data_IF_990425367592
#
_entry.id   IF_990425367592
#
_cell.length_a   1.000
_cell.length_b   1.000
_cell.length_c   1.000
_cell.angle_alpha   90.00
_cell.angle_beta   90.00
_cell.angle_gamma   90.00
#
_symmetry.space_group_name_H-M   'P 1'
#
loop_
_entity.id
_entity.type
_entity.pdbx_description
1 polymer ?
#
# COMPACT_ATOMS: atom_id res chain seq x y z
N UNK A 1 9.12 15.85 -25.62
CA UNK A 1 8.68 16.43 -24.47
C UNK A 1 9.90 16.94 -23.93
N UNK A 2 9.57 17.49 -22.59
CA UNK A 2 10.44 18.83 -21.79
C UNK A 2 9.63 18.45 -20.85
N UNK A 3 9.78 17.46 -19.37
CA UNK A 3 9.30 17.62 -17.89
C UNK A 3 10.12 18.25 -17.03
N UNK A 4 9.08 19.24 -16.58
CA UNK A 4 9.82 20.00 -15.34
C UNK A 4 9.73 18.98 -14.16
N UNK A 5 10.48 19.66 -13.15
CA UNK A 5 9.99 19.21 -11.21
C UNK A 5 9.00 19.91 -11.06
N UNK A 6 7.95 19.30 -10.28
CA UNK A 6 6.29 20.31 -9.70
C UNK A 6 6.72 20.38 -8.61
N UNK A 7 8.01 20.55 -7.68
CA UNK A 7 8.64 20.53 -6.69
C UNK A 7 9.36 22.05 -7.00
N UNK A 8 10.10 22.48 -7.46
CA UNK A 8 11.51 23.44 -8.29
C UNK A 8 11.03 24.01 -9.20
N UNK A 9 10.13 23.69 -10.41
CA UNK A 9 10.07 24.60 -12.04
C UNK A 9 11.08 24.39 -12.88
N UNK A 10 12.39 23.15 -12.45
CA UNK A 10 13.38 23.27 -13.43
C UNK A 10 13.31 22.19 -14.52
N UNK A 11 14.17 22.30 -15.75
CA UNK A 11 14.19 21.24 -16.25
C UNK A 11 14.71 20.03 -15.93
N UNK A 12 14.17 19.03 -16.01
CA UNK A 12 14.85 17.33 -15.66
C UNK A 12 16.29 17.38 -16.85
N UNK A 13 17.31 17.13 -16.16
CA UNK A 13 18.59 17.10 -16.44
C UNK A 13 18.64 16.29 -17.74
N UNK A 14 18.37 15.06 -18.02
CA UNK A 14 17.95 14.12 -18.70
C UNK A 14 16.38 13.71 -19.67
N UNK A 15 16.73 13.69 -20.59
CA UNK A 15 14.98 13.10 -21.50
C UNK A 15 14.46 11.67 -20.51
N UNK A 16 12.98 12.07 -19.99
CA UNK A 16 11.99 11.30 -19.60
C UNK A 16 11.12 10.54 -20.95
N UNK A 17 11.57 9.23 -20.90
CA UNK A 17 10.78 8.92 -21.66
C UNK A 17 9.20 8.69 -21.54
N UNK A 18 7.97 9.64 -22.02
CA UNK A 18 6.38 9.11 -22.06
C UNK A 18 5.72 8.70 -22.92
N UNK A 19 3.92 8.05 -22.26
CA UNK A 19 3.55 7.61 -23.21
C UNK A 19 2.19 7.45 -22.56
N UNK A 20 1.29 6.24 -23.54
CA UNK A 20 0.36 6.25 -22.59
C UNK A 20 0.24 4.47 -22.66
N UNK A 21 0.04 3.72 -20.99
CA UNK A 21 0.22 2.92 -20.60
C UNK A 21 -0.69 2.57 -19.37
N UNK A 22 -1.42 0.96 -20.42
CA UNK A 22 -2.37 0.50 -19.53
C UNK A 22 -2.16 -0.45 -18.16
N UNK A 23 -2.67 0.27 -16.82
CA UNK A 23 -2.27 -0.67 -15.75
C UNK A 23 -3.42 -1.01 -14.83
N UNK A 24 -2.80 -2.49 -14.38
CA UNK A 24 -4.22 -3.16 -13.94
C UNK A 24 -4.14 -2.42 -12.21
N UNK A 25 -5.77 -2.23 -11.36
CA UNK A 25 -5.65 -2.25 -10.04
C UNK A 25 -6.16 -3.73 -9.95
N UNK A 26 -5.32 -4.29 -8.82
CA UNK A 26 -5.16 -5.82 -8.39
C UNK A 26 -6.22 -5.69 -7.15
N UNK A 27 -6.80 -6.70 -6.87
CA UNK A 27 -7.30 -7.15 -5.57
C UNK A 27 -7.06 -6.84 -4.32
N UNK A 28 -5.73 -6.91 -4.29
CA UNK A 28 -5.10 -6.79 -2.35
C UNK A 28 -4.84 -5.24 -2.26
N UNK A 29 -5.84 -4.60 -1.86
CA UNK A 29 -5.81 -3.49 -1.16
C UNK A 29 -5.21 -3.73 0.42
N UNK A 30 -4.56 -2.38 0.74
CA UNK A 30 -4.38 -2.03 2.14
C UNK A 30 -5.32 -2.07 3.01
N UNK A 31 -6.11 -1.04 2.66
CA UNK A 31 -7.64 -1.34 3.49
C UNK A 31 -8.39 -2.44 3.56
N UNK A 32 -8.29 -3.53 2.70
CA UNK A 32 -8.55 -5.10 2.69
C UNK A 32 -8.21 -5.42 4.45
N UNK A 33 -6.88 -5.34 4.22
CA UNK A 33 -5.65 -5.94 5.08
C UNK A 33 -5.51 -5.47 6.32
N UNK A 34 -5.86 -4.00 6.51
CA UNK A 34 -5.78 -3.51 7.62
C UNK A 34 -6.32 -4.33 9.09
N UNK A 35 -5.26 -4.77 10.04
CA UNK A 35 -6.12 -5.50 11.17
C UNK A 35 -5.59 -4.70 12.61
N UNK A 36 -6.36 -4.47 13.23
CA UNK A 36 -6.15 -3.91 14.69
C UNK A 36 -6.39 -4.16 15.84
N UNK A 37 -6.01 -4.45 16.98
CA UNK A 37 -6.61 -5.12 18.36
C UNK A 37 -6.06 -4.68 19.36
N UNK A 38 -7.01 -4.31 20.40
CA UNK A 38 -7.03 -4.08 21.73
C UNK A 38 -7.19 -5.45 22.63
N UNK A 39 -7.89 -5.87 22.83
CA UNK A 39 -8.33 -7.08 23.92
C UNK A 39 -8.63 -7.94 22.77
N UNK A 40 -9.00 -9.48 22.58
CA UNK A 40 -9.65 -10.29 21.99
C UNK A 40 -9.31 -11.77 22.72
N UNK A 41 -10.05 -12.79 22.43
CA UNK A 41 -10.05 -13.98 22.61
C UNK A 41 -8.55 -14.65 22.95
N UNK A 42 -9.03 -16.26 23.68
CA UNK A 42 -7.21 -16.44 24.02
C UNK A 42 -7.91 -18.40 24.14
N UNK A 43 -6.59 -19.15 23.56
CA UNK A 43 -6.66 -20.44 23.22
C UNK A 43 -6.72 -21.29 23.94
N UNK A 44 -7.63 -21.92 24.36
CA UNK A 44 -8.23 -22.72 25.68
C UNK A 44 -7.06 -23.67 26.38
N UNK A 45 -5.29 -23.44 25.68
CA UNK A 45 -4.69 -25.06 26.21
C UNK A 45 -3.30 -23.68 26.57
N UNK A 46 -3.12 -22.68 25.49
CA UNK A 46 -1.95 -22.05 25.89
C UNK A 46 -2.40 -20.45 26.59
N UNK A 47 -3.78 -20.45 26.14
CA UNK A 47 -3.78 -18.79 27.25
C UNK A 47 -3.19 -17.66 26.03
N UNK A 48 -3.16 -17.90 25.29
CA UNK A 48 -2.78 -17.10 23.77
C UNK A 48 -3.45 -16.45 23.43
N UNK A 49 -3.40 -15.01 22.86
CA UNK A 49 -4.26 -14.32 21.96
C UNK A 49 -4.09 -15.04 20.80
N UNK A 50 -5.88 -15.54 20.25
CA UNK A 50 -5.76 -15.88 18.94
C UNK A 50 -5.45 -14.80 17.83
N UNK A 51 -4.94 -15.43 16.28
CA UNK A 51 -4.40 -14.37 15.63
C UNK A 51 -5.55 -14.68 14.41
N UNK A 52 -5.33 -13.58 13.76
CA UNK A 52 -6.44 -13.39 12.23
C UNK A 52 -7.35 -12.77 12.42
N UNK A 53 -7.99 -11.78 11.45
CA UNK A 53 -8.18 -10.47 11.01
C UNK A 53 -10.31 -10.75 10.90
N UNK A 54 -10.21 -12.29 10.73
CA UNK A 54 -11.91 -12.60 10.76
C UNK A 54 -12.54 -12.98 12.44
N UNK A 55 -11.73 -12.80 13.44
CA UNK A 55 -12.13 -12.47 14.54
C UNK A 55 -12.46 -11.01 15.10
#
# INVERSE_FOLDING_TARGET
VRLYDGRTGEAFERPVTVGYMHVLKLHHLVDDKMHARSTGPYSLVTQQPLGGKAQ
#
